data_IF_420945708130
#
_entry.id   IF_420945708130
#
_cell.length_a   1.000
_cell.length_b   1.000
_cell.length_c   1.000
_cell.angle_alpha   90.00
_cell.angle_beta   90.00
_cell.angle_gamma   90.00
#
_symmetry.space_group_name_H-M   'P 1'
#
loop_
_entity.id
_entity.type
_entity.pdbx_description
1 polymer ?
#
# COMPACT_ATOMS: atom_id res chain seq x y z
N UNK A 1 -19.42 9.26 -23.42
CA UNK A 1 -17.96 9.76 -23.00
C UNK A 1 -17.77 10.60 -24.25
N UNK A 2 -17.72 11.65 -24.08
CA UNK A 2 -16.70 12.90 -25.22
C UNK A 2 -15.55 12.46 -25.54
N UNK A 3 -14.93 12.97 -26.79
CA UNK A 3 -13.75 12.32 -27.57
C UNK A 3 -12.71 13.10 -26.51
N UNK A 4 -12.68 14.23 -25.70
CA UNK A 4 -11.89 14.80 -24.95
C UNK A 4 -11.70 13.91 -24.02
N UNK A 5 -12.41 13.01 -23.39
CA UNK A 5 -12.35 11.99 -22.05
C UNK A 5 -11.79 11.06 -22.43
N UNK A 6 -11.89 10.62 -23.69
CA UNK A 6 -11.14 9.16 -23.82
C UNK A 6 -9.48 9.69 -23.54
N UNK A 7 -9.05 10.73 -23.83
CA UNK A 7 -7.55 10.90 -23.69
C UNK A 7 -6.47 10.65 -22.26
N UNK A 8 -7.98 10.75 -21.27
CA UNK A 8 -7.75 10.71 -20.09
C UNK A 8 -8.22 9.21 -19.11
N UNK A 9 -8.20 8.14 -20.58
CA UNK A 9 -8.20 7.31 -19.82
C UNK A 9 -7.21 5.82 -20.22
N UNK A 10 -6.69 5.32 -19.22
CA UNK A 10 -5.81 4.26 -19.31
C UNK A 10 -6.28 3.56 -20.55
N UNK A 11 -6.85 2.20 -20.02
CA UNK A 11 -7.47 1.57 -21.16
C UNK A 11 -9.09 1.72 -21.56
N UNK A 12 -9.36 1.96 -22.19
CA UNK A 12 -10.72 2.24 -23.17
C UNK A 12 -11.85 1.33 -23.42
N UNK A 13 -11.00 0.19 -23.75
CA UNK A 13 -11.60 -1.41 -23.98
C UNK A 13 -12.12 -1.15 -25.67
N UNK A 14 -11.51 -0.87 -26.51
CA UNK A 14 -11.85 -0.33 -27.80
C UNK A 14 -13.05 0.54 -27.81
N UNK A 15 -13.40 1.59 -26.73
CA UNK A 15 -14.87 2.28 -26.80
C UNK A 15 -15.78 1.41 -26.17
N UNK A 16 -16.15 0.10 -26.38
CA UNK A 16 -17.09 -0.68 -26.07
C UNK A 16 -17.29 -1.21 -24.31
N UNK A 17 -16.13 -1.31 -23.44
CA UNK A 17 -16.07 -1.57 -21.67
C UNK A 17 -14.53 -1.07 -21.47
N UNK A 18 -14.35 -0.11 -20.98
CA UNK A 18 -13.19 0.98 -20.57
C UNK A 18 -12.84 -0.17 -19.29
N UNK A 19 -11.59 -0.39 -18.63
CA UNK A 19 -11.27 -0.51 -17.42
C UNK A 19 -12.28 -0.06 -16.37
N UNK A 20 -12.79 -0.71 -15.52
CA UNK A 20 -13.56 -0.06 -14.72
C UNK A 20 -12.96 0.64 -13.23
N UNK A 21 -11.54 0.77 -12.71
CA UNK A 21 -10.66 0.91 -12.03
C UNK A 21 -10.71 2.38 -12.54
N UNK A 22 -10.35 2.94 -10.77
CA UNK A 22 -9.83 4.38 -11.49
C UNK A 22 -9.86 4.94 -9.86
N UNK A 23 -9.98 6.11 -9.61
CA UNK A 23 -9.46 7.06 -8.81
C UNK A 23 -10.87 8.41 -8.66
N UNK A 24 -11.23 8.84 -7.41
CA UNK A 24 -11.89 10.20 -7.33
C UNK A 24 -11.42 10.80 -6.61
N UNK A 25 -11.04 12.35 -6.52
CA UNK A 25 -11.04 13.19 -5.96
C UNK A 25 -11.69 13.90 -5.32
N UNK A 26 -11.91 13.77 -3.80
CA UNK A 26 -13.01 14.78 -2.72
C UNK A 26 -12.31 15.81 -2.35
N UNK A 27 -12.82 16.47 -2.48
CA UNK A 27 -12.74 18.56 -1.48
C UNK A 27 -13.24 18.14 -0.50
N UNK A 28 -12.62 18.33 0.66
CA UNK A 28 -13.52 18.57 1.70
C UNK A 28 -13.04 19.82 2.83
N UNK A 29 -14.33 20.45 3.62
CA UNK A 29 -13.88 21.61 4.31
C UNK A 29 -13.72 21.16 5.60
N UNK A 30 -12.99 20.71 6.44
CA UNK A 30 -13.31 20.44 7.95
C UNK A 30 -14.29 21.16 8.58
N UNK A 31 -14.19 22.95 8.64
CA UNK A 31 -14.72 24.21 9.37
C UNK A 31 -15.93 24.02 9.13
N UNK A 32 -16.36 23.77 7.84
CA UNK A 32 -17.90 23.29 7.59
C UNK A 32 -18.42 22.26 7.87
N UNK A 33 -17.73 21.19 7.56
CA UNK A 33 -17.81 19.42 7.30
C UNK A 33 -18.63 18.99 6.22
N UNK A 34 -18.02 20.22 5.40
CA UNK A 34 -18.66 19.65 3.81
C UNK A 34 -17.55 19.03 2.41
N UNK A 35 -18.14 18.20 1.99
CA UNK A 35 -17.63 18.31 0.75
C UNK A 35 -17.68 19.31 -0.48
N UNK A 36 -16.41 19.91 -0.73
CA UNK A 36 -16.80 21.19 -2.16
C UNK A 36 -16.91 20.81 -3.06
N UNK A 37 -16.17 19.73 -3.37
CA UNK A 37 -16.29 19.35 -5.36
C UNK A 37 -15.76 18.07 -4.74
N UNK A 38 -15.75 16.87 -5.72
CA UNK A 38 -15.72 15.51 -6.18
C UNK A 38 -15.72 15.21 -7.51
N UNK A 39 -14.42 14.80 -8.04
CA UNK A 39 -14.42 14.38 -9.32
C UNK A 39 -13.67 13.08 -9.86
N UNK A 40 -13.79 12.62 -10.72
CA UNK A 40 -12.84 11.68 -11.22
C UNK A 40 -11.48 12.03 -11.57
N UNK A 41 -9.89 11.69 -11.13
CA UNK A 41 -8.87 11.87 -11.02
C UNK A 41 -8.09 10.81 -11.84
N UNK A 42 -8.56 9.44 -11.80
CA UNK A 42 -8.06 8.39 -13.38
C UNK A 42 -8.73 7.62 -13.42
N UNK A 43 -8.51 6.77 -14.82
CA UNK A 43 -10.06 6.24 -15.26
C UNK A 43 -9.25 4.84 -15.89
N UNK A 44 -10.15 3.97 -16.54
CA UNK A 44 -9.72 2.72 -17.04
C UNK A 44 -8.51 1.84 -16.44
N UNK A 45 -8.11 2.34 -15.18
CA UNK A 45 -7.63 1.40 -14.65
C UNK A 45 -8.10 0.19 -14.17
N UNK A 46 -7.53 -1.13 -13.02
CA UNK A 46 -8.12 -2.36 -13.08
C UNK A 46 -7.93 -2.34 -11.50
N UNK A 47 -8.98 -3.11 -10.84
CA UNK A 47 -8.70 -3.44 -9.19
C UNK A 47 -7.77 -2.32 -8.54
N UNK A 48 -7.80 -1.25 -8.35
CA UNK A 48 -7.27 -0.21 -7.25
C UNK A 48 -7.49 -0.58 -6.22
N UNK A 49 -6.61 -0.90 -5.52
CA UNK A 49 -6.27 -1.05 -4.22
C UNK A 49 -6.47 0.24 -3.49
N UNK A 50 -5.32 0.01 -2.52
CA UNK A 50 -4.48 0.85 -1.92
C UNK A 50 -3.72 2.37 -2.47
N UNK A 51 -2.80 2.38 -1.91
CA UNK A 51 -1.29 3.12 -2.80
C UNK A 51 -0.61 4.00 -1.62
N UNK A 52 -0.57 5.12 -1.95
CA UNK A 52 -0.01 5.84 -0.66
C UNK A 52 0.61 7.90 -1.57
N UNK A 53 0.11 8.64 -0.45
CA UNK A 53 0.44 10.16 -0.39
C UNK A 53 1.86 10.28 -1.36
N UNK A 54 1.84 11.58 -1.81
CA UNK A 54 3.58 11.75 -2.06
C UNK A 54 3.90 13.44 -1.25
N UNK A 55 5.01 13.27 -0.99
CA UNK A 55 5.39 14.07 -0.32
C UNK A 55 5.59 15.54 -1.01
N UNK A 56 4.88 15.50 -2.96
CA UNK A 56 5.03 16.69 -3.61
C UNK A 56 3.59 16.51 -4.65
N UNK A 57 2.69 16.03 -3.69
CA UNK A 57 1.45 16.66 -3.63
C UNK A 57 0.75 15.57 -4.43
N UNK A 58 0.86 14.30 -4.82
CA UNK A 58 -0.08 13.58 -5.87
C UNK A 58 -0.07 12.68 -4.91
N UNK A 59 -1.07 11.84 -5.40
CA UNK A 59 -1.53 9.84 -4.70
C UNK A 59 -0.85 8.77 -5.96
N UNK A 60 -0.60 7.96 -5.60
CA UNK A 60 0.46 6.92 -5.88
C UNK A 60 -0.88 5.92 -6.20
N UNK A 61 -1.80 5.45 -7.04
CA UNK A 61 -2.71 4.43 -7.11
C UNK A 61 -1.90 3.51 -7.44
N UNK A 62 -2.48 2.20 -7.05
CA UNK A 62 -2.30 0.49 -6.99
C UNK A 62 -3.01 -0.23 -7.56
N UNK A 63 -2.48 -0.42 -8.81
CA UNK A 63 -3.59 -1.82 -9.60
C UNK A 63 -3.13 -3.22 -8.47
N UNK A 64 -3.74 -3.70 -7.97
CA UNK A 64 -3.81 -4.94 -7.32
C UNK A 64 -4.18 -5.96 -8.26
N UNK A 65 -3.65 -6.47 -9.57
CA UNK A 65 -4.01 -7.49 -10.42
C UNK A 65 -2.64 -7.46 -11.66
N UNK A 66 -2.74 -8.86 -12.56
CA UNK A 66 -1.92 -8.84 -13.20
C UNK A 66 -2.15 -9.07 -14.43
N UNK A 67 -3.14 -8.06 -14.59
CA UNK A 67 -4.32 -8.75 -16.51
C UNK A 67 -3.04 -8.34 -17.92
N UNK A 68 -3.47 -9.62 -18.59
CA UNK A 68 -3.22 -8.69 -20.37
C UNK A 68 -4.45 -8.12 -20.90
N UNK A 69 -3.87 -7.94 -21.84
CA UNK A 69 -4.69 -7.45 -23.54
C UNK A 69 -5.86 -8.89 -23.69
N UNK A 70 -6.66 -9.26 -23.41
CA UNK A 70 -8.03 -9.54 -23.88
C UNK A 70 -9.04 -9.34 -24.09
N UNK A 71 -9.99 -10.35 -24.01
CA UNK A 71 -11.66 -10.38 -23.98
C UNK A 71 -12.04 -11.60 -22.77
N UNK A 72 -12.33 -11.23 -21.93
CA UNK A 72 -12.97 -11.95 -20.72
C UNK A 72 -14.56 -11.37 -20.74
N UNK A 73 -14.94 -12.50 -19.66
CA UNK A 73 -16.54 -12.36 -19.36
C UNK A 73 -16.84 -12.36 -17.88
N UNK A 74 -16.99 -11.06 -17.21
CA UNK A 74 -16.89 -10.45 -15.90
C UNK A 74 -17.96 -9.87 -15.49
N UNK A 75 -18.85 -10.40 -14.30
CA UNK A 75 -19.79 -9.82 -13.76
C UNK A 75 -20.82 -9.40 -14.69
N UNK A 76 -21.24 -10.55 -16.11
CA UNK A 76 -21.83 -10.59 -16.55
C UNK A 76 -22.03 -9.85 -17.61
N UNK A 77 -21.10 -9.12 -17.97
CA UNK A 77 -20.11 -8.55 -18.83
C UNK A 77 -19.09 -8.70 -19.78
N UNK A 78 -19.05 -8.22 -21.10
CA UNK A 78 -18.05 -8.57 -22.13
C UNK A 78 -17.22 -7.32 -21.55
N UNK A 79 -15.62 -7.59 -20.78
CA UNK A 79 -14.14 -6.83 -20.74
C UNK A 79 -13.58 -7.50 -21.44
N UNK A 80 -13.29 -6.03 -22.36
CA UNK A 80 -12.17 -5.84 -23.06
C UNK A 80 -11.28 -5.30 -22.81
N UNK A 81 -9.67 -5.40 -22.45
CA UNK A 81 -8.85 -4.99 -22.16
C UNK A 81 -7.61 -4.58 -23.58
N UNK A 82 -7.15 -3.73 -23.41
CA UNK A 82 -6.19 -3.48 -24.62
C UNK A 82 -5.05 -2.89 -24.10
N UNK A 83 -4.76 -2.89 -23.18
CA UNK A 83 -3.51 -2.28 -22.13
C UNK A 83 -3.26 -3.54 -21.07
N UNK A 84 -1.99 -3.64 -20.75
CA UNK A 84 -1.73 -4.70 -19.77
C UNK A 84 -2.16 -3.68 -17.97
N UNK A 85 -2.83 -4.35 -17.62
CA UNK A 85 -2.35 -3.70 -16.00
C UNK A 85 -1.69 -4.64 -14.89
N UNK A 86 -1.30 -4.01 -13.81
CA UNK A 86 -0.78 -4.38 -12.67
C UNK A 86 0.34 -3.80 -12.22
N UNK A 87 0.08 -2.02 -12.56
CA UNK A 87 1.16 -1.25 -12.65
C UNK A 87 0.60 -0.40 -11.46
N UNK A 88 1.17 0.93 -11.18
CA UNK A 88 0.88 2.03 -10.22
C UNK A 88 0.77 3.30 -11.05
N UNK A 89 -0.14 4.11 -10.91
CA UNK A 89 -0.35 5.50 -11.41
C UNK A 89 -0.55 6.88 -10.58
N UNK A 90 0.43 7.60 -10.72
CA UNK A 90 0.60 9.16 -10.35
C UNK A 90 -0.63 10.05 -10.61
N UNK A 91 -0.93 10.60 -9.69
CA UNK A 91 -2.74 11.38 -9.73
C UNK A 91 -2.08 12.44 -9.13
N UNK A 92 -2.36 13.70 -9.66
CA UNK A 92 -1.77 14.98 -8.82
C UNK A 92 -2.87 15.35 -8.04
N UNK A 93 -2.92 15.72 -6.74
CA UNK A 93 -4.23 16.80 -6.25
C UNK A 93 -4.20 18.10 -6.64
N UNK A 94 -3.57 17.88 -7.32
CA UNK A 94 -3.64 19.92 -7.51
C UNK A 94 -4.23 20.15 -8.77
N UNK A 95 -3.72 18.96 -9.65
CA UNK A 95 -4.45 19.58 -11.32
C UNK A 95 -5.13 17.66 -11.60
N UNK A 96 -5.58 17.06 -10.92
CA UNK A 96 -6.28 15.95 -11.17
C UNK A 96 -6.85 15.76 -12.49
N UNK A 97 -7.28 17.11 -13.52
CA UNK A 97 -7.81 16.73 -14.64
C UNK A 97 -6.88 16.68 -16.16
N UNK A 98 -5.40 16.74 -15.64
CA UNK A 98 -4.56 17.02 -16.61
C UNK A 98 -3.72 15.88 -16.88
N UNK A 99 -3.64 14.95 -15.64
CA UNK A 99 -2.74 13.64 -15.45
C UNK A 99 -3.33 13.16 -16.68
N UNK A 100 -2.47 12.63 -17.17
CA UNK A 100 -2.16 11.61 -18.38
C UNK A 100 -2.55 10.06 -17.66
N UNK A 101 -3.16 8.89 -17.76
CA UNK A 101 -2.98 7.76 -16.86
C UNK A 101 -1.71 7.21 -17.36
N UNK A 102 -0.32 7.16 -17.51
CA UNK A 102 0.44 6.76 -17.33
C UNK A 102 1.45 5.44 -16.45
N UNK A 103 1.37 4.39 -16.60
CA UNK A 103 1.69 3.22 -15.98
C UNK A 103 3.23 3.68 -15.68
N UNK A 104 3.65 3.45 -14.12
CA UNK A 104 5.07 3.41 -13.67
C UNK A 104 5.70 2.74 -13.52
N UNK A 105 6.02 1.79 -15.21
CA UNK A 105 6.53 0.42 -15.44
C UNK A 105 7.38 -0.26 -14.77
N UNK A 106 8.72 0.77 -14.32
CA UNK A 106 9.98 0.48 -13.95
C UNK A 106 9.73 0.37 -11.96
N UNK A 107 8.58 0.74 -11.76
CA UNK A 107 8.11 0.17 -10.33
C UNK A 107 7.34 -1.16 -10.60
N UNK A 108 7.59 -1.96 -11.48
CA UNK A 108 7.64 -3.63 -11.32
C UNK A 108 5.85 -3.73 -12.05
N UNK A 109 5.58 -4.53 -12.81
CA UNK A 109 4.67 -5.59 -12.96
C UNK A 109 3.90 -6.60 -11.76
N UNK A 110 2.93 -6.69 -11.22
CA UNK A 110 2.64 -7.62 -10.09
C UNK A 110 1.03 -7.24 -9.45
N UNK A 111 0.36 -7.61 -8.51
CA UNK A 111 -0.74 -7.24 -7.93
C UNK A 111 -0.18 -6.00 -7.04
N UNK A 112 -0.06 -4.89 -7.36
CA UNK A 112 -0.22 -3.79 -6.45
C UNK A 112 -0.86 -3.77 -5.16
N UNK A 113 -0.38 -3.66 -3.66
CA UNK A 113 -1.42 -3.28 -2.85
C UNK A 113 -1.22 -1.60 -2.21
N UNK A 114 -0.10 -1.53 -2.16
CA UNK A 114 0.19 0.21 -1.57
C UNK A 114 1.47 0.66 -1.38
N UNK A 115 1.58 2.02 -1.04
CA UNK A 115 2.71 2.63 -1.41
C UNK A 115 3.09 3.59 -0.39
N UNK A 116 4.07 3.37 0.16
CA UNK A 116 5.08 4.51 1.21
C UNK A 116 5.73 5.55 0.39
N UNK A 117 5.96 6.66 1.20
CA UNK A 117 7.40 7.55 0.33
C UNK A 117 8.03 8.19 1.41
N UNK A 118 9.32 8.03 1.75
CA UNK A 118 10.15 8.09 2.39
C UNK A 118 10.70 9.56 1.66
N UNK A 119 10.55 10.61 2.62
CA UNK A 119 9.87 12.15 2.02
C UNK A 119 11.69 12.47 2.25
N UNK A 120 12.42 11.85 2.63
CA UNK A 120 13.59 12.55 2.74
C UNK A 120 14.46 12.00 1.46
N UNK A 121 14.61 10.61 1.01
CA UNK A 121 15.34 10.31 -0.09
C UNK A 121 14.22 10.32 -1.43
N UNK A 122 12.82 10.33 -1.85
CA UNK A 122 12.18 9.96 -2.46
C UNK A 122 11.97 8.43 -2.40
N UNK A 123 12.43 7.73 -2.21
CA UNK A 123 12.47 6.08 -2.22
C UNK A 123 10.86 5.34 -1.96
N UNK A 124 10.62 4.71 -2.42
CA UNK A 124 8.86 4.08 -2.83
C UNK A 124 9.20 3.13 -2.39
N UNK A 125 8.19 2.63 -0.89
CA UNK A 125 8.32 1.39 -0.94
C UNK A 125 6.74 0.55 -1.03
N UNK A 126 6.73 -0.61 -1.48
CA UNK A 126 5.55 -0.94 -2.26
C UNK A 126 5.46 -2.50 -1.48
N UNK A 127 4.14 -2.72 -1.55
CA UNK A 127 3.72 -4.22 -1.00
C UNK A 127 3.03 -4.52 -1.71
N UNK A 128 3.01 -6.52 -2.15
CA UNK A 128 2.11 -7.00 -2.77
C UNK A 128 1.03 -7.92 -2.23
N UNK A 129 0.23 -8.03 -2.45
CA UNK A 129 -0.67 -8.97 -2.25
C UNK A 129 -0.57 -9.88 -3.18
N UNK A 130 0.32 -11.18 -2.35
CA UNK A 130 0.49 -12.30 -2.68
C UNK A 130 1.03 -13.37 -1.34
N UNK A 131 0.57 -14.70 -1.37
CA UNK A 131 1.23 -15.33 -0.34
C UNK A 131 2.34 -15.64 0.04
N UNK A 132 3.22 -15.45 -1.15
CA UNK A 132 4.42 -15.86 -1.05
C UNK A 132 5.54 -14.08 -1.81
N UNK A 133 4.53 -13.02 -1.07
CA UNK A 133 4.93 -11.60 -1.31
C UNK A 133 6.29 -11.32 -1.42
N UNK A 134 6.73 -10.07 -1.68
CA UNK A 134 8.50 -9.17 -0.83
C UNK A 134 7.67 -8.28 -1.08
N UNK A 135 8.52 -7.59 0.06
CA UNK A 135 8.82 -6.40 0.44
C UNK A 135 9.79 -5.40 -0.71
N UNK A 136 9.33 -4.40 -1.52
CA UNK A 136 10.27 -3.63 -2.94
C UNK A 136 9.82 -2.34 -2.10
N UNK A 137 11.33 -1.75 -2.97
CA UNK A 137 11.69 -0.53 -3.05
C UNK A 137 12.08 -0.28 -4.40
N UNK A 138 11.53 1.24 -4.75
CA UNK A 138 12.13 1.51 -5.67
C UNK A 138 12.52 3.21 -5.43
N UNK A 139 13.81 3.44 -6.36
CA UNK A 139 14.66 4.30 -6.48
C UNK A 139 14.53 5.37 -7.27
N UNK A 140 13.92 6.21 -7.55
CA UNK A 140 13.51 7.15 -8.49
C UNK A 140 15.06 7.80 -8.88
N UNK A 141 15.01 8.00 -10.14
CA UNK A 141 16.27 8.69 -11.21
C UNK A 141 16.00 10.04 -10.59
N UNK A 142 14.81 10.28 -10.73
CA UNK A 142 14.56 12.24 -10.17
C UNK A 142 14.16 12.32 -9.42
N UNK A 143 14.24 13.18 -7.86
CA UNK A 143 13.29 12.71 -7.37
C UNK A 143 11.65 13.80 -7.42
N UNK A 144 10.50 13.20 -7.43
CA UNK A 144 9.61 14.16 -7.54
C UNK A 144 8.81 13.88 -9.00
N UNK A 145 9.69 12.66 -9.84
CA UNK A 145 9.69 12.80 -11.26
C UNK A 145 9.23 11.07 -11.57
N UNK A 146 8.35 10.70 -10.85
CA UNK A 146 8.70 8.93 -11.20
C UNK A 146 8.43 8.51 -12.59
N UNK A 147 7.96 9.49 -13.66
CA UNK A 147 8.17 8.75 -15.14
C UNK A 147 9.28 9.07 -15.56
N UNK A 148 10.06 9.54 -14.78
CA UNK A 148 12.06 9.34 -15.45
C UNK A 148 12.12 8.31 -14.93
N UNK A 149 11.50 7.65 -14.37
CA UNK A 149 12.19 6.08 -14.02
C UNK A 149 12.65 6.03 -12.76
N UNK A 150 13.64 4.74 -12.18
CA UNK A 150 13.97 4.35 -11.44
C UNK A 150 14.78 2.65 -11.29
N UNK A 151 15.21 2.08 -10.29
CA UNK A 151 15.52 1.15 -9.62
C UNK A 151 14.64 0.34 -9.14
N UNK A 152 13.97 -0.74 -9.31
CA UNK A 152 13.42 -1.75 -8.29
C UNK A 152 13.98 -2.67 -7.73
N UNK A 153 14.07 -2.99 -6.39
CA UNK A 153 14.59 -3.78 -5.19
C UNK A 153 13.79 -4.76 -4.70
N UNK A 154 14.48 -5.53 -4.15
CA UNK A 154 13.36 -6.53 -2.82
C UNK A 154 14.18 -6.62 -2.15
N UNK A 155 13.43 -6.35 -0.56
CA UNK A 155 14.37 -6.67 0.85
C UNK A 155 14.96 -8.24 1.26
N UNK A 156 15.90 -8.03 1.58
CA UNK A 156 16.68 -9.06 1.73
C UNK A 156 17.31 -9.14 3.69
N UNK A 157 17.14 -10.36 4.07
CA UNK A 157 17.78 -10.10 5.64
C UNK A 157 19.10 -10.87 5.18
N UNK A 158 20.20 -9.64 5.68
CA UNK A 158 21.38 -9.87 5.66
C UNK A 158 21.97 -11.15 6.07
N UNK A 159 22.96 -11.90 5.09
CA UNK A 159 23.39 -12.79 6.08
C UNK A 159 22.86 -14.11 5.78
N UNK A 160 20.75 -13.84 5.55
CA UNK A 160 19.85 -14.95 5.13
C UNK A 160 19.12 -15.11 3.82
N UNK A 161 19.81 -15.21 2.92
CA UNK A 161 19.30 -15.27 1.77
C UNK A 161 17.60 -16.08 1.58
N UNK A 162 17.15 -15.50 0.88
CA UNK A 162 15.85 -16.18 1.01
C UNK A 162 14.90 -16.70 2.26
N UNK A 163 14.87 -15.39 3.06
CA UNK A 163 14.64 -15.91 4.57
C UNK A 163 13.00 -15.53 4.32
N UNK A 164 12.12 -16.65 5.12
CA UNK A 164 10.74 -16.60 5.18
C UNK A 164 10.10 -15.93 6.63
N UNK A 165 9.77 -14.79 6.45
CA UNK A 165 9.37 -14.46 7.77
C UNK A 165 7.96 -14.53 8.03
N UNK A 166 6.95 -15.44 7.14
CA UNK A 166 5.54 -15.58 7.53
C UNK A 166 5.49 -16.34 8.92
N UNK A 167 6.50 -17.26 9.23
CA UNK A 167 6.10 -18.02 10.55
C UNK A 167 5.32 -19.46 10.39
N UNK A 168 4.55 -19.70 9.11
CA UNK A 168 3.60 -20.50 8.84
C UNK A 168 4.50 -22.29 9.13
N UNK A 169 5.29 -22.39 8.76
CA UNK A 169 5.63 -23.81 9.52
C UNK A 169 6.57 -24.01 10.62
N UNK A 170 7.51 -22.81 10.77
CA UNK A 170 8.74 -22.42 12.72
C UNK A 170 8.39 -20.94 12.30
N UNK A 171 8.75 -21.03 13.56
CA UNK A 171 9.09 -19.50 13.94
C UNK A 171 10.27 -19.32 13.56
N UNK A 172 10.61 -18.28 12.43
CA UNK A 172 11.93 -18.01 11.98
C UNK A 172 12.04 -16.51 12.75
N UNK A 173 11.46 -15.52 12.95
CA UNK A 173 11.48 -14.37 13.27
C UNK A 173 10.91 -14.28 14.42
N UNK A 174 11.56 -14.15 15.42
CA UNK A 174 10.27 -13.31 17.10
C UNK A 174 10.15 -11.91 16.84
N UNK A 175 8.85 -11.81 17.88
CA UNK A 175 8.94 -9.94 18.25
C UNK A 175 9.94 -9.84 18.66
N UNK A 176 10.38 -8.08 18.37
CA UNK A 176 11.33 -7.34 19.27
C UNK A 176 12.39 -7.75 18.60
N UNK A 177 12.61 -8.30 17.76
CA UNK A 177 14.03 -8.77 17.56
C UNK A 177 14.72 -8.20 15.69
N UNK A 178 15.69 -7.37 15.63
CA UNK A 178 16.21 -6.45 14.75
C UNK A 178 17.02 -7.42 13.96
N UNK A 179 16.69 -7.07 12.33
CA UNK A 179 17.35 -7.74 11.46
C UNK A 179 18.35 -7.11 10.93
N UNK A 180 18.99 -6.85 10.42
CA UNK A 180 19.97 -6.11 9.40
C UNK A 180 19.57 -6.69 7.70
N UNK A 181 19.05 -5.84 7.18
CA UNK A 181 18.65 -5.17 5.99
C UNK A 181 19.62 -4.91 4.50
N UNK A 182 19.35 -6.01 3.42
CA UNK A 182 19.75 -5.31 2.60
C UNK A 182 18.94 -5.13 1.88
N UNK A 183 19.41 -4.70 0.07
CA UNK A 183 17.85 -4.80 -0.80
C UNK A 183 18.64 -4.95 -2.16
N UNK A 184 18.07 -6.26 -2.61
CA UNK A 184 18.59 -6.85 -3.72
C UNK A 184 18.11 -6.22 -5.16
N UNK A 185 18.91 -5.55 -5.98
CA UNK A 185 18.44 -4.91 -7.42
C UNK A 185 17.39 -6.24 -8.01
N UNK A 186 16.50 -5.84 -8.83
CA UNK A 186 15.46 -6.48 -9.78
C UNK A 186 15.72 -6.56 -11.25
N UNK A 187 15.80 -7.61 -11.84
CA UNK A 187 15.71 -7.02 -13.47
C UNK A 187 14.45 -7.36 -14.18
N UNK A 188 14.11 -7.34 -15.47
CA UNK A 188 12.84 -7.35 -16.30
C UNK A 188 11.82 -7.22 -15.34
N UNK A 189 11.76 -5.84 -14.66
CA UNK A 189 10.19 -5.84 -13.69
C UNK A 189 9.03 -5.77 -14.81
N UNK A 190 8.94 -5.17 -15.69
CA UNK A 190 7.93 -5.44 -16.35
C UNK A 190 7.91 -6.46 -16.86
N UNK A 191 7.74 -7.67 -16.40
CA UNK A 191 7.52 -8.96 -17.57
C UNK A 191 6.22 -9.22 -17.74
N UNK A 192 6.26 -10.10 -18.81
CA UNK A 192 4.89 -10.83 -19.44
C UNK A 192 4.21 -12.25 -18.12
N UNK A 193 5.32 -12.24 -17.35
CA UNK A 193 5.13 -13.45 -16.71
C UNK A 193 5.43 -12.61 -15.24
N UNK A 194 4.10 -13.64 -14.47
CA UNK A 194 3.59 -12.83 -13.07
C UNK A 194 4.58 -13.26 -12.07
N UNK A 195 5.85 -13.26 -12.02
CA UNK A 195 7.08 -14.50 -11.38
C UNK A 195 8.32 -13.37 -10.78
N UNK A 196 8.08 -11.96 -10.64
CA UNK A 196 9.11 -11.44 -10.08
C UNK A 196 8.98 -11.78 -8.50
N UNK A 197 8.28 -11.66 -7.83
CA UNK A 197 8.44 -12.23 -6.34
C UNK A 197 9.09 -13.95 -6.61
N UNK A 198 8.80 -14.50 -7.40
CA UNK A 198 9.75 -16.08 -7.18
C UNK A 198 10.77 -15.47 -7.85
N UNK A 199 11.72 -14.67 -8.85
CA UNK A 199 12.94 -14.82 -9.01
C UNK A 199 13.47 -13.93 -8.03
N UNK A 200 13.08 -12.64 -7.43
CA UNK A 200 13.23 -11.86 -6.20
C UNK A 200 13.78 -13.19 -5.34
N UNK A 201 12.72 -14.01 -4.58
CA UNK A 201 13.05 -15.06 -3.30
C UNK A 201 13.87 -15.41 -4.13
N UNK A 202 14.35 -16.37 -5.21
CA UNK A 202 15.53 -16.94 -6.02
C UNK A 202 17.06 -16.09 -5.77
N UNK A 203 17.10 -15.11 -5.72
CA UNK A 203 18.00 -14.19 -5.56
C UNK A 203 18.58 -13.80 -4.17
N UNK A 204 17.83 -14.51 -2.97
CA UNK A 204 17.77 -13.94 -1.74
C UNK A 204 17.23 -13.03 -1.11
N UNK A 205 15.96 -12.30 -1.82
CA UNK A 205 15.03 -11.64 -1.02
C UNK A 205 14.19 -12.09 -0.20
N UNK A 206 13.49 -12.19 0.74
CA UNK A 206 13.18 -11.89 2.05
C UNK A 206 11.02 -12.48 1.50
N UNK A 207 10.32 -13.37 2.05
CA UNK A 207 9.49 -13.56 1.92
C UNK A 207 8.29 -13.08 2.70
N UNK A 208 7.21 -12.22 2.21
CA UNK A 208 5.67 -11.85 3.16
C UNK A 208 5.19 -13.10 2.91
N UNK A 209 3.82 -12.97 3.76
CA UNK A 209 2.65 -13.34 3.42
C UNK A 209 1.05 -12.16 3.73
N UNK A 210 0.97 -12.32 2.04
CA UNK A 210 -0.28 -10.89 1.73
C UNK A 210 0.54 -9.63 2.19
N UNK A 211 1.79 -9.24 1.69
CA UNK A 211 1.57 -7.62 2.34
C UNK A 211 0.52 -7.03 1.57
N UNK A 212 -0.33 -6.51 2.47
CA UNK A 212 -1.12 -5.21 2.66
C UNK A 212 -0.96 -3.94 2.55
N UNK A 213 -1.10 -3.13 3.64
CA UNK A 213 -1.19 -1.47 3.90
C UNK A 213 0.33 -1.32 4.52
N UNK A 214 0.69 -0.14 3.67
CA UNK A 214 2.19 0.56 4.15
C UNK A 214 2.03 1.72 5.13
N UNK A 215 2.88 2.63 5.43
CA UNK A 215 2.69 3.91 5.96
C UNK A 215 4.30 4.27 6.30
N UNK A 216 4.71 5.71 5.97
CA UNK A 216 6.00 5.87 6.40
C UNK A 216 5.51 6.83 7.71
N UNK A 217 6.35 6.97 8.96
CA UNK A 217 6.27 7.37 9.95
C UNK A 217 7.95 7.59 10.57
N UNK A 218 8.37 8.64 11.50
CA UNK A 218 9.36 8.55 12.09
C UNK A 218 10.59 7.72 11.31
N UNK A 219 11.27 8.10 10.69
CA UNK A 219 12.23 7.42 9.89
C UNK A 219 11.90 5.52 9.53
N UNK A 220 10.96 5.36 9.77
CA UNK A 220 10.57 4.07 9.69
C UNK A 220 9.44 3.76 8.43
N UNK A 221 9.24 2.63 8.34
CA UNK A 221 8.05 2.61 7.29
C UNK A 221 7.90 0.94 7.92
N UNK A 222 6.08 0.86 8.23
CA UNK A 222 5.40 0.19 8.75
C UNK A 222 4.51 -0.25 8.04
N UNK A 223 4.41 -2.21 8.09
CA UNK A 223 3.71 -3.05 6.90
C UNK A 223 2.83 -3.99 7.43
N UNK A 224 2.34 -4.22 6.74
CA UNK A 224 1.08 -5.38 7.32
C UNK A 224 1.55 -6.31 6.64
N UNK A 225 0.87 -7.44 7.16
CA UNK A 225 1.19 -8.69 6.08
C UNK A 225 0.17 -9.54 6.51
N UNK A 226 -1.60 -9.83 5.83
CA UNK A 226 -2.76 -10.19 6.65
C UNK A 226 -2.89 -11.33 6.91
N UNK A 227 -2.08 -12.48 6.07
CA UNK A 227 -2.60 -14.07 6.76
C UNK A 227 -0.80 -14.63 7.15
N UNK A 228 0.37 -13.61 7.68
CA UNK A 228 1.30 -14.00 8.14
C UNK A 228 1.43 -14.42 9.76
N UNK A 229 2.06 -15.09 10.57
CA UNK A 229 2.34 -15.76 11.76
C UNK A 229 1.93 -17.31 11.64
N UNK A 230 2.11 -17.76 13.01
CA UNK A 230 1.84 -19.34 12.77
C UNK A 230 0.36 -19.80 12.95
N UNK A 231 -0.82 -18.68 13.11
CA UNK A 231 -1.52 -18.88 13.27
C UNK A 231 -2.48 -18.44 11.91
N UNK A 232 -1.58 -17.74 10.89
CA UNK A 232 -1.94 -16.93 9.53
C UNK A 232 -3.00 -15.82 10.28
N UNK A 233 -3.09 -15.43 11.24
CA UNK A 233 -3.89 -13.99 11.61
C UNK A 233 -3.03 -12.51 11.24
N UNK A 234 -1.75 -12.62 10.78
CA UNK A 234 -1.49 -11.35 10.55
C UNK A 234 -0.48 -10.92 11.27
N UNK A 235 0.85 -10.38 10.52
CA UNK A 235 1.95 -9.77 11.24
C UNK A 235 1.78 -8.38 10.69
N UNK A 236 2.44 -7.65 11.93
CA UNK A 236 2.91 -6.10 11.75
C UNK A 236 4.98 -6.11 11.53
N UNK A 237 5.39 -4.97 11.10
CA UNK A 237 6.75 -5.18 10.80
C UNK A 237 6.74 -3.77 10.74
N UNK A 238 7.61 -3.54 11.38
CA UNK A 238 8.60 -1.75 11.21
C UNK A 238 9.83 -2.51 10.76
N UNK A 239 10.15 -1.19 8.77
CA UNK A 239 11.89 -1.40 9.12
C UNK A 239 12.33 0.09 9.38
N UNK A 240 12.99 -0.05 9.51
CA UNK A 240 13.63 1.23 10.37
C UNK A 240 14.66 1.93 9.17
N UNK A 241 14.82 2.66 8.81
CA UNK A 241 15.74 3.60 7.48
C UNK A 241 17.07 3.59 8.19
N UNK A 242 18.41 3.49 7.69
CA UNK A 242 19.49 3.44 8.35
C UNK A 242 20.16 5.18 7.10
N UNK A 243 20.08 6.25 7.66
CA UNK A 243 20.17 7.63 7.04
C UNK A 243 21.81 7.46 6.84
N UNK A 244 22.56 6.61 7.49
CA UNK A 244 23.93 6.84 7.70
C UNK A 244 24.75 6.13 6.76
N UNK A 245 23.85 4.68 6.24
CA UNK A 245 24.29 3.97 4.72
C UNK A 245 24.11 4.52 3.84
N UNK A 246 22.95 5.39 3.82
CA UNK A 246 22.72 6.19 2.53
C UNK A 246 23.89 7.09 2.11
N UNK A 247 24.74 7.96 3.18
CA UNK A 247 25.87 8.54 2.97
C UNK A 247 27.00 8.17 2.78
N UNK A 248 27.59 6.64 3.34
CA UNK A 248 28.34 6.24 3.20
C UNK A 248 28.91 5.14 2.35
N UNK A 249 27.59 4.02 2.07
CA UNK A 249 27.71 2.92 1.93
C UNK A 249 27.71 1.70 2.09
N UNK A 250 28.10 2.17 3.38
CA UNK A 250 28.56 0.89 4.76
C UNK A 250 27.61 0.40 5.84
N UNK A 251 27.90 -0.99 5.98
CA UNK A 251 26.78 -1.69 6.96
C UNK A 251 25.94 -1.60 6.34
N UNK A 252 24.44 -2.14 7.21
CA UNK A 252 22.83 -2.23 6.51
C UNK A 252 22.58 -1.24 6.29
N UNK A 253 21.59 -1.66 5.01
CA UNK A 253 20.43 -0.43 4.88
C UNK A 253 19.65 0.09 6.02
N UNK A 254 19.26 -0.55 6.49
CA UNK A 254 18.36 -0.55 7.77
C UNK A 254 17.92 -1.77 8.29
N UNK A 255 17.15 -1.73 9.81
CA UNK A 255 16.97 -2.79 10.31
C UNK A 255 15.66 -3.51 10.02
N UNK A 256 14.80 -4.57 9.95
CA UNK A 256 13.59 -5.13 10.09
C UNK A 256 13.12 -5.54 11.50
N UNK A 257 12.18 -5.27 11.98
CA UNK A 257 11.50 -5.66 12.92
C UNK A 257 10.47 -6.48 13.23
N UNK A 258 9.56 -7.86 13.26
CA UNK A 258 8.67 -8.20 13.50
C UNK A 258 7.49 -7.27 14.95
N UNK A 259 7.04 -6.79 15.15
CA UNK A 259 6.43 -5.59 15.79
C UNK A 259 5.42 -6.61 16.66
N UNK A 260 4.42 -7.31 15.57
CA UNK A 260 3.39 -7.60 16.10
C UNK A 260 3.26 -9.45 15.48
N UNK A 261 2.47 -10.20 15.60
CA UNK A 261 2.07 -11.19 15.10
C UNK A 261 0.76 -12.04 16.10
N UNK A 262 -0.20 -11.81 15.35
CA UNK A 262 -1.60 -12.09 16.08
C UNK A 262 -2.00 -13.51 15.73
N UNK A 263 -2.83 -13.63 17.02
CA UNK A 263 -3.62 -15.37 17.10
C UNK A 263 -4.79 -15.00 16.94
N UNK A 264 -5.85 -15.85 17.46
CA UNK A 264 -6.75 -15.78 17.41
C UNK A 264 -7.29 -15.56 18.99
N UNK A 265 -6.54 -14.84 19.72
CA UNK A 265 -7.01 -14.47 20.75
C UNK A 265 -6.69 -12.89 21.01
N UNK A 266 -5.73 -12.56 19.78
CA UNK A 266 -5.33 -11.42 19.54
C UNK A 266 -6.36 -9.91 19.08
N UNK A 267 -6.02 -9.05 19.95
CA UNK A 267 -7.16 -7.71 19.50
C UNK A 267 -7.13 -7.48 17.70
N UNK A 268 -5.81 -7.40 17.92
CA UNK A 268 -5.72 -7.17 16.02
C UNK A 268 -5.65 -8.43 16.01
N UNK A 269 -6.83 -8.66 14.30
CA UNK A 269 -6.77 -10.14 13.37
C UNK A 269 -6.67 -9.42 11.89
N UNK A 270 -6.09 -9.88 11.15
CA UNK A 270 -5.76 -10.21 9.79
C UNK A 270 -5.33 -8.21 8.97
N UNK A 271 -4.73 -8.08 10.01
CA UNK A 271 -4.15 -6.80 9.75
C UNK A 271 -4.26 -6.50 8.04
N UNK A 272 -4.90 -5.11 7.85
CA UNK A 272 -4.77 -4.42 6.53
C UNK A 272 -4.36 -3.29 6.52
N UNK A 273 -4.90 -2.06 6.12
CA UNK A 273 -4.55 -1.02 6.07
C UNK A 273 -3.98 -0.34 7.10
N UNK A 274 -2.92 0.33 6.95
CA UNK A 274 -2.18 1.14 8.18
C UNK A 274 -1.44 2.33 8.03
N UNK A 275 -1.91 2.85 9.08
CA UNK A 275 -1.06 4.50 9.16
C UNK A 275 -0.97 4.88 10.72
N UNK A 276 0.17 6.06 10.41
CA UNK A 276 0.98 6.67 11.66
C UNK A 276 -0.68 7.65 12.27
N UNK A 277 -1.10 7.65 13.53
CA UNK A 277 -1.90 8.40 13.79
C UNK A 277 -1.24 9.61 14.29
N UNK A 278 -1.89 10.89 14.72
CA UNK A 278 -1.22 12.26 14.77
C UNK A 278 -0.78 12.29 16.19
N UNK A 279 -1.15 11.30 17.16
CA UNK A 279 -0.61 10.90 18.63
C UNK A 279 0.42 9.64 18.67
N UNK A 280 0.76 9.02 17.75
CA UNK A 280 2.18 8.56 17.77
C UNK A 280 1.20 6.85 17.88
N UNK A 281 0.44 6.67 17.77
CA UNK A 281 -0.09 4.98 17.33
C UNK A 281 -0.64 4.81 15.98
N UNK A 282 -0.17 3.26 15.80
CA UNK A 282 -0.30 2.84 14.10
C UNK A 282 -2.05 2.63 14.43
N UNK A 283 -2.58 3.02 13.71
CA UNK A 283 -4.08 2.84 13.34
C UNK A 283 -4.27 1.56 12.39
N UNK A 284 -4.66 0.60 12.68
CA UNK A 284 -5.03 -0.39 11.75
C UNK A 284 -6.39 -0.81 10.94
N UNK A 285 -6.91 -0.98 9.80
CA UNK A 285 -8.20 -1.66 9.12
C UNK A 285 -7.90 -3.12 9.19
N UNK A 286 -8.75 -4.00 10.18
CA UNK A 286 -8.89 -5.31 9.82
C UNK A 286 -9.37 -5.51 8.44
N UNK A 287 -9.43 -6.90 8.03
CA UNK A 287 -9.65 -7.69 7.05
C UNK A 287 -10.43 -9.06 7.37
N UNK A 288 -11.25 -9.03 8.46
CA UNK A 288 -11.85 -9.91 8.89
C UNK A 288 -13.52 -10.47 8.30
N UNK A 289 -13.70 -11.63 8.24
CA UNK A 289 -15.10 -12.08 7.49
C UNK A 289 -16.45 -11.89 8.31
N UNK A 290 -16.35 -11.42 9.96
CA UNK A 290 -17.62 -11.13 10.39
C UNK A 290 -17.52 -10.13 11.15
N UNK A 291 -16.46 -9.13 11.09
CA UNK A 291 -16.10 -8.01 12.23
C UNK A 291 -15.03 -7.42 11.55
N UNK A 292 -15.36 -6.32 10.88
CA UNK A 292 -14.20 -4.82 10.46
C UNK A 292 -14.16 -3.73 11.13
N UNK A 293 -12.89 -3.52 11.96
CA UNK A 293 -13.29 -2.81 12.63
C UNK A 293 -11.53 -1.78 12.38
N UNK A 294 -10.77 -0.82 13.72
CA UNK A 294 -10.29 -0.38 13.15
C UNK A 294 -9.38 -0.67 14.55
N UNK A 295 -8.33 -0.94 14.83
CA UNK A 295 -7.22 -1.09 16.09
C UNK A 295 -5.81 -0.16 16.07
N UNK A 296 -5.93 0.11 17.25
CA UNK A 296 -4.84 0.90 17.80
C UNK A 296 -3.60 -0.12 18.17
N UNK A 297 -2.14 0.23 17.81
CA UNK A 297 -0.94 -0.29 18.46
C UNK A 297 -0.32 1.01 19.10
N UNK A 298 -0.07 1.21 20.15
CA UNK A 298 0.65 2.16 21.04
C UNK A 298 2.10 1.71 20.72
N UNK A 299 3.15 2.84 21.04
CA UNK A 299 4.53 2.76 20.63
C UNK A 299 5.03 1.94 21.81
N UNK A 300 3.88 1.07 22.74
CA UNK A 300 4.60 0.10 24.14
C UNK A 300 4.53 -1.36 23.36
N UNK A 301 3.96 -1.36 21.96
CA UNK A 301 2.88 -2.40 21.71
C UNK A 301 1.45 -3.05 22.04
N UNK A 302 0.64 -2.03 23.29
CA UNK A 302 0.08 -2.51 23.72
C UNK A 302 -0.85 -2.18 22.51
N UNK A 303 -2.17 -3.32 22.13
CA UNK A 303 -2.93 -3.14 21.08
C UNK A 303 -4.43 -2.76 22.08
N UNK A 304 -5.23 -2.07 21.44
CA UNK A 304 -6.57 -1.90 21.54
C UNK A 304 -7.88 -1.53 20.53
N UNK A 305 -9.18 -1.81 21.12
CA UNK A 305 -10.04 -1.24 19.45
C UNK A 305 -10.17 -0.13 19.60
N UNK A 306 -10.02 0.44 18.53
CA UNK A 306 -9.95 1.98 18.09
C UNK A 306 -11.42 2.47 18.15
N UNK A 307 -12.25 1.54 17.16
CA UNK A 307 -13.44 1.82 16.37
C UNK A 307 -14.14 0.24 15.62
N UNK A 308 -15.27 0.58 16.13
CA UNK A 308 -16.08 -0.85 15.26
C UNK A 308 -17.17 0.16 13.81
N UNK A 309 -17.36 -0.94 12.56
CA UNK A 309 -17.75 -1.15 11.54
C UNK A 309 -19.29 -1.50 12.32
N UNK A 310 -20.39 -0.78 13.11
CA UNK A 310 -21.51 -1.19 13.47
C UNK A 310 -22.66 -0.55 12.59
N UNK A 311 -22.24 -0.11 11.11
CA UNK A 311 -23.27 -0.19 10.05
C UNK A 311 -23.41 -1.34 9.37
N UNK A 312 -22.07 -1.91 8.95
CA UNK A 312 -22.58 -3.01 8.14
C UNK A 312 -21.09 -4.31 8.45
N UNK A 313 -21.27 -5.65 7.55
CA UNK A 313 -20.17 -6.28 7.39
C UNK A 313 -19.07 -6.22 7.09
N UNK A 314 -19.21 -5.06 6.07
CA UNK A 314 -18.08 -4.63 5.28
C UNK A 314 -16.76 -3.86 5.96
N UNK A 315 -15.48 -4.32 4.94
CA UNK A 315 -14.59 -3.72 5.50
C UNK A 315 -13.98 -2.33 5.29
N UNK A 316 -13.54 -1.75 6.56
CA UNK A 316 -13.26 -0.32 6.86
C UNK A 316 -11.84 -0.32 5.68
N UNK A 317 -11.40 0.37 5.29
CA UNK A 317 -10.29 0.92 4.59
C UNK A 317 -9.82 2.26 4.04
N UNK A 318 -8.92 1.94 3.94
CA UNK A 318 -7.78 3.55 3.86
C UNK A 318 -8.62 4.66 4.59
N UNK A 319 -7.48 4.45 6.24
CA UNK A 319 -7.72 5.42 6.61
C UNK A 319 -6.50 6.27 6.89
N UNK A 320 -7.26 7.49 6.46
CA UNK A 320 -6.02 8.24 7.03
C UNK A 320 -6.70 9.60 8.13
N UNK A 321 -5.64 10.68 8.43
CA UNK A 321 -5.85 11.93 8.70
C UNK A 321 -5.44 13.32 8.08
N UNK A 322 -6.27 14.29 8.13
CA UNK A 322 -6.16 15.39 7.32
C UNK A 322 -4.47 16.13 8.30
N UNK A 323 -4.43 16.78 7.94
CA UNK A 323 -2.68 17.46 7.71
C UNK A 323 -2.85 18.11 8.96
N UNK A 324 -3.97 18.60 9.32
CA UNK A 324 -4.13 19.04 10.64
C UNK A 324 -4.12 17.95 12.21
N UNK A 325 -4.26 17.20 11.53
CA UNK A 325 -4.77 15.82 12.55
C UNK A 325 -6.06 15.64 12.91
N UNK A 326 -7.20 16.75 12.84
CA UNK A 326 -8.29 16.73 13.36
C UNK A 326 -9.45 15.93 13.13
N UNK A 327 -9.27 15.26 11.98
CA UNK A 327 -10.26 15.07 11.05
C UNK A 327 -9.59 13.67 10.51
N UNK A 328 -9.92 12.47 10.19
CA UNK A 328 -9.95 11.23 10.07
C UNK A 328 -10.98 10.54 9.18
N UNK A 329 -10.61 10.11 7.98
CA UNK A 329 -10.94 9.75 6.67
C UNK A 329 -11.12 8.26 7.21
N UNK A 330 -11.80 7.43 6.72
CA UNK A 330 -12.29 5.93 6.27
C UNK A 330 -13.40 5.46 5.74
N UNK A 331 -12.69 4.61 4.57
CA UNK A 331 -13.97 4.18 3.94
C UNK A 331 -14.55 2.66 4.31
N UNK A 332 -16.19 2.63 4.15
CA UNK A 332 -16.92 1.70 4.14
C UNK A 332 -16.76 0.61 2.71
N UNK A 333 -15.76 0.06 2.22
CA UNK A 333 -15.42 -0.76 1.03
C UNK A 333 -16.83 -1.10 0.02
N UNK A 334 -17.45 -2.34 0.58
CA UNK A 334 -19.08 -2.81 0.04
C UNK A 334 -20.32 -1.39 -0.29
N UNK A 335 -20.03 -0.30 0.55
CA UNK A 335 -21.10 0.45 0.56
C UNK A 335 -20.18 1.67 0.18
N UNK A 336 -19.15 2.00 -0.58
CA UNK A 336 -18.78 3.29 -1.40
C UNK A 336 -18.68 4.55 -0.84
N UNK A 337 -18.61 4.45 0.77
CA UNK A 337 -18.76 5.50 1.57
C UNK A 337 -17.45 5.62 2.14
N UNK A 338 -17.15 7.25 2.26
CA UNK A 338 -16.05 7.90 2.55
C UNK A 338 -16.83 8.60 4.43
N UNK A 339 -16.14 8.26 5.31
CA UNK A 339 -16.76 8.77 6.63
C UNK A 339 -15.80 10.13 6.87
N UNK A 340 -15.72 10.92 7.37
CA UNK A 340 -15.04 12.19 7.65
C UNK A 340 -15.44 12.28 9.53
N UNK A 341 -14.83 11.70 10.23
CA UNK A 341 -14.32 11.30 11.71
C UNK A 341 -13.67 13.11 11.97
N UNK A 342 -14.78 14.07 13.10
CA UNK A 342 -14.06 14.59 14.06
C UNK A 342 -14.32 14.11 15.51
N UNK A 343 -12.90 14.47 15.93
CA UNK A 343 -13.05 13.90 17.40
C UNK A 343 -11.93 14.27 18.27
N UNK A 344 -11.99 14.35 19.55
CA UNK A 344 -11.03 14.91 20.61
C UNK A 344 -9.91 13.71 20.99
N UNK A 345 -9.22 13.47 19.68
CA UNK A 345 -7.79 12.34 19.73
C UNK A 345 -7.20 12.61 20.62
N UNK A 346 -6.79 11.47 21.44
CA UNK A 346 -5.48 11.73 22.46
C UNK A 346 -4.51 12.79 22.29
N UNK A 347 -3.89 13.65 23.35
CA UNK A 347 -3.43 14.68 22.43
C UNK A 347 -1.74 13.92 22.71
N UNK A 348 -0.97 14.37 21.61
CA UNK A 348 0.50 14.36 22.02
C UNK A 348 0.87 14.84 23.10
N UNK A 349 0.96 14.39 23.81
CA UNK A 349 2.10 15.09 25.11
C UNK A 349 3.38 15.01 24.61
N UNK A 350 3.75 16.20 24.03
CA UNK A 350 5.34 16.77 23.91
C UNK A 350 6.05 16.71 24.85
#
# INVERSE_FOLDING_TARGET
>A
LDKAEYEHIYDAGNGITPGTGGTTTIEYNPNNRQTINQHLSLMGTEYNCAGGATPWGSWLSCEECFTDPGTTFEMNTVVKREQRHGYIFEVSANNPKSSKPIPLKEMGRFEHEAAAVDPVSGAIYLTEDKHRSLLYRFIPNTLGKLIDGGKLQALSISKKPSFDTRNWQTTSMNEDEWHDVEWIDLDNVDSNVNDLRLRGFELGASRFARGEGICYADNSIFITATIGGAERMGQVFEYRINREFNKNGQGSSGHLKLLAESNHSSTLQHADNIIMSPWGDLIICEDTFNYCGLVGISPTGKQYVFADNAYSDSELCGVCFSPDGRTMFVNIQNRGLTLAINGSWPRIII
#
